data_IF_663667952808
#
_entry.id   IF_663667952808
#
_cell.length_a   1.000
_cell.length_b   1.000
_cell.length_c   1.000
_cell.angle_alpha   90.00
_cell.angle_beta   90.00
_cell.angle_gamma   90.00
#
_symmetry.space_group_name_H-M   'P 1'
#
loop_
_entity.id
_entity.type
_entity.pdbx_description
1 polymer ?
#
# COMPACT_ATOMS: atom_id res chain seq x y z
N UNK A 1 40.24 -25.03 -2.77
CA UNK A 1 38.67 -25.31 -3.39
C UNK A 1 38.31 -25.16 -4.39
N UNK A 2 37.92 -26.10 -5.50
CA UNK A 2 37.07 -26.28 -6.51
C UNK A 2 36.26 -24.96 -6.94
N UNK A 3 36.34 -24.95 -8.33
CA UNK A 3 35.14 -24.09 -8.89
C UNK A 3 33.45 -24.32 -8.24
N UNK A 4 33.13 -23.64 -8.08
CA UNK A 4 31.33 -23.77 -7.61
C UNK A 4 31.67 -24.90 -6.08
N UNK A 5 33.07 -24.89 -5.29
CA UNK A 5 32.68 -25.16 -3.86
C UNK A 5 32.96 -24.13 -2.48
N UNK A 6 32.68 -24.20 -1.96
CA UNK A 6 32.75 -23.22 -0.60
C UNK A 6 32.92 -23.92 0.77
N UNK A 7 34.16 -23.58 1.07
CA UNK A 7 34.80 -24.24 2.56
C UNK A 7 33.84 -23.71 3.67
N UNK A 8 33.41 -24.29 4.77
CA UNK A 8 32.88 -23.84 5.62
C UNK A 8 33.64 -24.40 6.80
N UNK A 9 34.18 -23.58 7.65
CA UNK A 9 35.25 -23.98 8.48
C UNK A 9 34.79 -23.32 10.10
N UNK A 10 35.76 -23.89 11.39
CA UNK A 10 35.10 -22.95 12.34
C UNK A 10 34.09 -22.60 12.78
N UNK A 11 33.64 -23.48 12.44
CA UNK A 11 31.30 -23.36 12.82
C UNK A 11 31.75 -24.12 14.25
N UNK A 12 30.67 -23.56 15.39
CA UNK A 12 30.59 -23.48 16.53
C UNK A 12 29.37 -24.07 16.85
N UNK A 13 28.71 -24.54 17.34
CA UNK A 13 27.37 -25.00 18.02
C UNK A 13 27.42 -24.45 19.60
N UNK A 14 26.29 -24.00 19.58
CA UNK A 14 25.38 -23.42 21.12
C UNK A 14 24.30 -24.88 21.28
N UNK A 15 24.50 -24.61 22.38
CA UNK A 15 22.72 -25.63 23.34
C UNK A 15 21.85 -25.12 22.44
N UNK A 16 20.83 -26.23 22.15
CA UNK A 16 19.37 -25.55 21.85
C UNK A 16 18.41 -24.43 22.70
N UNK A 17 18.00 -23.95 22.33
CA UNK A 17 17.43 -22.69 22.53
C UNK A 17 16.41 -23.04 23.89
N UNK A 18 16.13 -22.60 24.91
CA UNK A 18 14.94 -23.11 25.64
C UNK A 18 13.58 -22.86 24.90
N UNK A 19 13.49 -21.62 24.07
CA UNK A 19 12.43 -20.70 23.66
C UNK A 19 12.83 -20.91 22.20
N UNK A 20 11.46 -20.79 21.25
CA UNK A 20 11.74 -20.92 19.43
C UNK A 20 10.64 -19.43 19.68
N UNK A 21 11.62 -18.32 18.57
CA UNK A 21 11.11 -17.50 17.99
C UNK A 21 9.82 -17.86 16.59
N UNK A 22 8.74 -17.06 17.67
CA UNK A 22 7.70 -17.52 16.42
C UNK A 22 7.36 -15.83 15.82
N UNK A 23 7.16 -15.93 14.41
CA UNK A 23 6.51 -14.94 13.89
C UNK A 23 5.33 -15.11 13.48
N UNK A 24 3.72 -13.86 13.84
CA UNK A 24 2.77 -14.27 13.94
C UNK A 24 2.24 -12.96 12.76
N UNK A 25 1.70 -12.69 12.04
CA UNK A 25 0.69 -11.93 11.08
C UNK A 25 -0.53 -11.70 11.98
N UNK A 26 -0.77 -10.63 12.13
CA UNK A 26 -2.33 -9.63 12.61
C UNK A 26 -2.83 -9.26 11.86
N UNK A 27 -3.94 -9.25 10.99
CA UNK A 27 -5.02 -8.50 10.42
C UNK A 27 -5.11 -7.15 11.07
N UNK A 28 -4.53 -6.02 11.08
CA UNK A 28 -4.96 -4.46 11.41
C UNK A 28 -5.59 -3.69 10.84
N UNK A 29 -6.10 -3.68 9.69
CA UNK A 29 -6.90 -3.01 8.44
C UNK A 29 -6.73 -3.58 7.18
N UNK A 30 -7.30 -2.29 6.74
CA UNK A 30 -6.98 -2.30 4.81
C UNK A 30 -6.47 -0.67 4.49
N UNK A 31 -5.55 -0.95 3.07
CA UNK A 31 -5.38 0.09 2.43
C UNK A 31 -6.18 0.30 1.37
N UNK A 32 -6.60 1.44 1.11
CA UNK A 32 -7.88 1.67 0.27
C UNK A 32 -6.94 2.40 -1.13
N UNK A 33 -6.53 2.75 -1.76
CA UNK A 33 -5.83 3.79 -2.80
C UNK A 33 -7.06 3.92 -4.36
N UNK A 34 -7.21 5.54 -4.48
CA UNK A 34 -7.53 5.46 -5.54
C UNK A 34 -6.72 6.60 -6.78
N UNK A 35 -6.81 6.36 -7.70
CA UNK A 35 -5.83 7.44 -8.66
C UNK A 35 -6.94 7.44 -9.94
N UNK A 36 -6.38 8.87 -10.59
CA UNK A 36 -6.98 9.88 -11.72
C UNK A 36 -5.78 10.16 -12.12
N UNK A 37 -6.10 10.52 -13.59
CA UNK A 37 -5.02 11.48 -14.22
C UNK A 37 -5.68 12.50 -15.02
N UNK A 38 -5.14 13.87 -14.37
CA UNK A 38 -5.70 15.24 -14.93
C UNK A 38 -4.91 15.60 -16.33
N UNK A 39 -5.10 16.28 -16.99
CA UNK A 39 -4.64 16.79 -18.08
C UNK A 39 -5.06 17.78 -18.55
N UNK A 40 -4.11 18.82 -19.48
CA UNK A 40 -4.21 20.17 -20.19
C UNK A 40 -4.21 20.92 -19.26
N UNK A 41 -4.66 22.38 -19.87
CA UNK A 41 -4.52 23.40 -18.89
C UNK A 41 -4.63 23.58 -17.33
N UNK A 42 -4.12 23.75 -16.23
CA UNK A 42 -4.43 23.46 -14.66
C UNK A 42 -4.90 22.48 -14.44
N UNK A 43 -4.13 21.81 -14.86
CA UNK A 43 -4.03 20.09 -14.65
C UNK A 43 -3.73 19.68 -13.03
N UNK A 44 -2.76 20.57 -12.54
CA UNK A 44 -2.28 20.36 -11.39
C UNK A 44 -3.85 20.77 -10.56
N UNK A 45 -4.29 22.55 -10.63
CA UNK A 45 -5.07 22.69 -9.82
C UNK A 45 -6.79 21.64 -9.92
N UNK A 46 -6.80 21.03 -10.93
CA UNK A 46 -7.53 19.93 -11.27
C UNK A 46 -7.76 19.25 -10.18
N UNK A 47 -6.54 18.49 -10.61
CA UNK A 47 -6.16 17.49 -9.63
C UNK A 47 -6.31 17.81 -7.82
N UNK A 48 -6.02 18.74 -7.80
CA UNK A 48 -5.77 19.57 -6.31
C UNK A 48 -7.50 19.78 -5.94
N UNK A 49 -8.40 20.27 -6.43
CA UNK A 49 -9.60 20.32 -6.26
C UNK A 49 -10.69 18.84 -6.20
N UNK A 50 -10.31 18.24 -6.85
CA UNK A 50 -10.51 16.52 -7.05
C UNK A 50 -10.37 16.25 -5.98
N UNK A 51 -9.13 15.91 -5.04
CA UNK A 51 -8.56 15.46 -4.03
C UNK A 51 -9.58 16.15 -3.18
N UNK A 52 -9.76 17.35 -2.68
CA UNK A 52 -10.75 18.08 -2.19
C UNK A 52 -11.89 17.71 -2.00
N UNK A 53 -12.51 17.61 -3.13
CA UNK A 53 -13.57 16.98 -3.46
C UNK A 53 -13.83 15.53 -2.92
N UNK A 54 -12.87 14.82 -3.21
CA UNK A 54 -13.13 12.99 -2.57
C UNK A 54 -12.66 13.12 -0.81
N UNK A 55 -12.01 13.88 -0.49
CA UNK A 55 -11.81 13.94 1.15
C UNK A 55 -13.38 14.44 1.64
N UNK A 56 -13.49 15.70 0.85
CA UNK A 56 -14.98 16.07 1.63
C UNK A 56 -15.80 15.03 1.44
N UNK A 57 -16.11 14.06 0.59
CA UNK A 57 -17.36 13.12 0.19
C UNK A 57 -17.04 12.27 1.43
N UNK A 58 -15.43 11.74 1.45
CA UNK A 58 -15.69 10.66 2.25
C UNK A 58 -15.66 10.91 3.55
N UNK A 59 -15.75 12.56 3.84
CA UNK A 59 -15.63 12.38 5.32
C UNK A 59 -17.20 12.73 5.82
N UNK A 60 -17.99 13.48 4.67
CA UNK A 60 -19.40 13.83 5.00
C UNK A 60 -20.41 12.90 4.18
N UNK A 61 -20.20 11.93 3.35
CA UNK A 61 -20.89 10.77 3.30
C UNK A 61 -20.68 8.97 4.18
N UNK A 62 -19.82 9.16 4.36
CA UNK A 62 -19.11 7.67 5.18
C UNK A 62 -18.41 7.96 6.56
N UNK A 63 -18.34 9.33 6.64
CA UNK A 63 -18.17 9.72 8.85
C UNK A 63 -16.70 8.98 8.49
N UNK A 64 -15.53 9.24 7.09
CA UNK A 64 -14.41 9.20 7.54
C UNK A 64 -13.63 10.28 8.02
N UNK A 65 -12.36 10.12 8.78
CA UNK A 65 -11.94 11.35 9.53
C UNK A 65 -10.62 11.27 8.41
N UNK A 66 -10.50 12.66 7.89
CA UNK A 66 -9.98 13.17 6.97
C UNK A 66 -8.57 13.29 7.44
N UNK A 67 -7.82 12.96 8.18
CA UNK A 67 -6.76 13.05 8.66
C UNK A 67 -6.14 11.68 8.73
N UNK A 68 -6.89 10.96 8.08
CA UNK A 68 -6.72 9.42 7.88
C UNK A 68 -6.18 9.05 5.90
N UNK A 69 -6.96 10.06 5.05
CA UNK A 69 -6.61 10.58 4.30
C UNK A 69 -5.46 11.22 3.57
N UNK A 70 -4.22 10.51 2.64
CA UNK A 70 -3.13 11.11 2.04
C UNK A 70 -3.99 11.54 0.65
N UNK A 71 -3.58 12.88 0.05
CA UNK A 71 -3.70 13.22 -1.34
C UNK A 71 -2.29 13.38 -1.92
N UNK A 72 -1.71 13.54 -2.75
CA UNK A 72 -0.88 13.03 -3.30
C UNK A 72 -1.14 13.59 -4.88
N UNK A 73 -0.27 14.67 -5.23
CA UNK A 73 0.06 14.73 -6.58
C UNK A 73 1.26 14.73 -7.01
N UNK A 74 0.78 13.29 -8.55
CA UNK A 74 2.68 12.72 -8.60
C UNK A 74 2.68 13.54 -10.01
N UNK A 75 4.34 14.15 -9.60
CA UNK A 75 4.36 15.20 -10.93
C UNK A 75 4.44 16.19 -10.94
N UNK A 76 3.98 16.60 -8.74
CA UNK A 76 3.83 18.33 -8.58
C UNK A 76 4.13 17.95 -6.98
N UNK A 77 5.63 18.07 -6.40
CA UNK A 77 6.30 17.51 -5.08
C UNK A 77 5.52 16.35 -4.22
N UNK A 78 4.91 15.66 -4.82
CA UNK A 78 4.25 14.39 -4.23
C UNK A 78 5.51 13.21 -3.45
N UNK A 79 6.51 13.19 -4.27
CA UNK A 79 7.56 12.52 -3.91
C UNK A 79 9.00 13.34 -3.24
N UNK A 80 9.52 14.63 -3.93
CA UNK A 80 10.30 15.06 -3.86
C UNK A 80 9.28 16.42 -4.07
N UNK A 81 10.21 18.02 -3.04
CA UNK A 81 9.56 18.98 -3.01
C UNK A 81 11.01 19.79 -4.12
N UNK A 82 10.30 20.10 -5.29
CA UNK A 82 10.70 20.85 -6.33
C UNK A 82 10.60 22.14 -6.54
N UNK A 83 11.21 23.02 -6.71
CA UNK A 83 11.03 24.73 -7.48
C UNK A 83 10.32 24.51 -8.72
N UNK A 84 9.10 23.79 -8.67
CA UNK A 84 8.40 23.57 -9.81
C UNK A 84 7.40 25.37 -10.01
N UNK A 85 6.79 25.18 -11.72
CA UNK A 85 5.85 25.85 -11.78
C UNK A 85 4.85 25.49 -11.80
N UNK A 86 3.74 25.11 -11.00
CA UNK A 86 2.85 23.65 -10.88
C UNK A 86 1.41 24.68 -12.29
N UNK A 87 1.73 26.13 -12.91
CA UNK A 87 0.72 26.42 -13.52
C UNK A 87 1.48 25.83 -14.87
N UNK A 88 2.69 25.23 -15.30
CA UNK A 88 3.22 24.95 -16.32
C UNK A 88 2.92 23.30 -16.42
N UNK A 89 2.69 22.78 -15.45
CA UNK A 89 1.92 21.35 -15.64
C UNK A 89 1.13 20.69 -16.63
N UNK A 90 1.18 19.93 -17.28
CA UNK A 90 -0.09 19.80 -18.67
C UNK A 90 -0.66 18.11 -18.23
N UNK A 91 -0.10 17.90 -17.14
CA UNK A 91 -0.36 16.15 -16.77
C UNK A 91 0.09 15.76 -15.21
N UNK A 92 -0.48 15.23 -14.27
CA UNK A 92 -0.63 15.05 -13.30
C UNK A 92 -1.30 13.93 -12.83
N UNK A 93 -0.95 12.94 -11.79
CA UNK A 93 -1.92 12.05 -11.08
C UNK A 93 -1.99 12.79 -9.82
N UNK A 94 -3.69 12.35 -9.39
CA UNK A 94 -4.22 12.75 -8.19
C UNK A 94 -4.41 10.91 -7.50
N UNK A 95 -3.07 10.68 -6.31
CA UNK A 95 -3.33 9.51 -5.82
C UNK A 95 -3.59 10.00 -4.37
N UNK A 96 -4.68 9.32 -3.90
CA UNK A 96 -5.73 9.48 -2.59
C UNK A 96 -5.43 7.53 -2.28
N UNK A 97 -4.92 7.97 -0.78
CA UNK A 97 -4.25 6.64 0.28
C UNK A 97 -4.93 7.19 1.41
N UNK A 98 -5.34 5.93 2.08
CA UNK A 98 -6.28 5.67 3.35
C UNK A 98 -6.23 4.37 4.07
N UNK A 99 -6.35 4.99 4.94
CA UNK A 99 -6.00 3.34 6.43
C UNK A 99 -7.42 3.18 6.57
N UNK A 100 -8.52 1.72 6.91
CA UNK A 100 -9.67 1.52 7.28
C UNK A 100 -9.41 0.08 8.16
N UNK A 101 -10.78 0.36 8.75
CA UNK A 101 -10.98 -0.61 9.60
C UNK A 101 -11.52 -2.15 8.92
N UNK A 102 -12.16 -1.53 7.67
CA UNK A 102 -13.08 -2.38 6.95
C UNK A 102 -12.39 -2.27 5.67
N UNK A 103 -12.81 -3.74 5.06
CA UNK A 103 -12.68 -3.77 3.30
C UNK A 103 -13.43 -3.03 2.51
N UNK A 104 -14.96 -2.42 3.31
CA UNK A 104 -16.09 -2.01 2.88
C UNK A 104 -15.91 -0.27 2.76
N UNK A 105 -14.89 0.24 3.91
CA UNK A 105 -14.26 1.20 3.73
C UNK A 105 -13.70 2.05 2.58
N UNK A 106 -12.44 1.37 2.84
CA UNK A 106 -11.76 0.80 1.51
C UNK A 106 -11.34 1.19 -0.14
N UNK A 107 -12.91 0.03 -0.10
CA UNK A 107 -13.66 -0.02 -1.18
C UNK A 107 -14.49 1.38 -1.54
N UNK A 108 -15.09 1.91 -0.51
CA UNK A 108 -15.83 3.87 -1.01
C UNK A 108 -14.57 4.75 -1.26
N UNK A 109 -13.08 4.48 -0.90
CA UNK A 109 -12.25 5.41 -1.36
C UNK A 109 -12.19 5.37 -2.82
N UNK A 110 -12.07 4.34 -3.26
CA UNK A 110 -12.16 3.95 -4.80
C UNK A 110 -12.33 4.24 -5.48
N UNK A 111 -14.22 4.28 -5.03
CA UNK A 111 -15.28 4.32 -5.88
C UNK A 111 -15.54 5.79 -5.86
N UNK A 112 -15.58 6.44 -4.85
CA UNK A 112 -15.24 7.93 -5.14
C UNK A 112 -14.38 8.75 -5.88
N UNK A 113 -13.34 7.83 -5.84
CA UNK A 113 -12.11 8.64 -6.84
C UNK A 113 -12.88 8.16 -8.25
N UNK A 114 -13.36 6.94 -8.57
CA UNK A 114 -13.77 6.45 -9.89
C UNK A 114 -14.38 6.72 -10.63
N UNK A 115 -15.66 7.67 -9.35
CA UNK A 115 -16.56 8.82 -10.03
C UNK A 115 -16.51 9.66 -10.46
N UNK A 116 -15.05 10.21 -9.97
CA UNK A 116 -14.91 12.39 -10.59
C UNK A 116 -15.16 12.40 -12.19
N UNK A 117 -15.23 11.39 -13.25
CA UNK A 117 -15.13 11.81 -14.41
C UNK A 117 -16.40 11.96 -14.58
N UNK A 118 -17.33 11.50 -14.16
CA UNK A 118 -19.17 12.25 -13.90
C UNK A 118 -19.42 12.97 -13.32
N UNK A 119 -18.29 13.90 -11.83
CA UNK A 119 -19.14 14.55 -10.64
C UNK A 119 -17.92 15.13 -10.45
N UNK A 120 -16.78 15.09 -10.82
CA UNK A 120 -15.59 15.80 -10.70
C UNK A 120 -14.92 16.96 -11.65
N UNK A 121 -14.00 17.82 -11.33
CA UNK A 121 -13.18 18.60 -12.44
C UNK A 121 -12.99 17.98 -13.53
N UNK A 122 -13.55 18.54 -14.98
CA UNK A 122 -13.61 18.22 -16.11
C UNK A 122 -11.79 18.39 -16.75
N UNK A 123 -11.27 17.12 -17.62
CA UNK A 123 -10.09 17.12 -17.90
C UNK A 123 -9.40 15.71 -17.26
N UNK A 124 -10.35 15.20 -16.49
CA UNK A 124 -9.67 13.66 -16.08
C UNK A 124 -9.58 12.98 -17.66
N UNK A 125 -8.35 12.10 -17.69
CA UNK A 125 -8.13 10.86 -18.26
C UNK A 125 -8.24 9.60 -17.59
N UNK A 126 -8.77 8.66 -18.11
CA UNK A 126 -8.84 7.61 -16.95
C UNK A 126 -7.80 6.49 -16.41
N UNK A 127 -7.33 6.83 -15.62
CA UNK A 127 -6.47 5.96 -14.83
C UNK A 127 -7.47 4.57 -14.72
N UNK A 128 -7.00 3.46 -14.71
CA UNK A 128 -7.81 2.37 -15.26
C UNK A 128 -8.21 1.84 -13.57
N UNK A 129 -9.51 1.75 -13.98
CA UNK A 129 -10.41 1.61 -12.32
C UNK A 129 -10.19 -0.14 -11.88
N UNK A 130 -10.16 0.04 -10.41
CA UNK A 130 -11.14 -1.50 -9.96
C UNK A 130 -9.84 -2.73 -9.87
N UNK A 131 -9.77 -3.08 -11.08
CA UNK A 131 -8.98 -4.75 -11.10
C UNK A 131 -7.66 -4.59 -10.29
N UNK A 132 -7.15 -3.71 -10.39
CA UNK A 132 -5.30 -3.86 -9.84
C UNK A 132 -5.45 -3.24 -8.45
N UNK A 133 -5.83 -4.47 -7.61
CA UNK A 133 -5.64 -4.36 -6.22
C UNK A 133 -5.40 -2.66 -5.69
N UNK A 134 -6.54 -2.21 -5.59
CA UNK A 134 -6.73 -0.92 -4.78
C UNK A 134 -7.23 -1.05 -3.45
N UNK A 135 -7.55 -2.25 -2.99
CA UNK A 135 -7.60 -2.60 -1.88
C UNK A 135 -6.80 -3.59 -0.81
N UNK A 136 -5.88 -3.15 -0.05
CA UNK A 136 -4.71 -4.48 0.00
C UNK A 136 -4.87 -4.49 1.88
N UNK A 137 -4.31 -5.53 2.61
CA UNK A 137 -4.43 -6.29 4.01
C UNK A 137 -3.15 -5.51 4.35
N UNK A 138 -3.64 -4.95 5.42
CA UNK A 138 -2.64 -4.23 6.86
C UNK A 138 -2.15 -5.60 7.80
N UNK A 139 -1.16 -6.26 7.31
CA UNK A 139 -0.29 -7.35 8.04
C UNK A 139 0.29 -6.71 8.89
N UNK A 140 0.17 -6.86 10.39
CA UNK A 140 1.03 -6.64 11.37
C UNK A 140 1.90 -7.91 12.01
N UNK A 141 3.41 -7.87 11.93
CA UNK A 141 4.62 -9.04 12.36
C UNK A 141 5.01 -8.77 13.54
N UNK A 142 4.54 -9.78 14.46
CA UNK A 142 4.46 -9.84 16.17
C UNK A 142 5.42 -10.69 16.53
N UNK A 143 6.33 -10.89 16.93
CA UNK A 143 7.45 -11.65 17.24
C UNK A 143 7.25 -11.96 18.78
N UNK A 144 7.08 -13.60 18.99
CA UNK A 144 6.66 -14.14 20.12
C UNK A 144 7.82 -15.31 20.29
N UNK A 145 8.41 -14.94 21.84
CA UNK A 145 8.76 -16.71 22.28
C UNK A 145 7.87 -17.91 22.70
N UNK A 146 8.32 -18.62 22.18
CA UNK A 146 7.13 -19.95 22.40
C UNK A 146 7.99 -20.61 23.42
N UNK A 147 7.98 -21.82 24.47
CA UNK A 147 8.75 -22.67 24.98
C UNK A 147 8.94 -23.54 23.48
N UNK A 148 9.48 -24.49 23.83
CA UNK A 148 10.02 -25.41 22.27
C UNK A 148 9.40 -26.56 22.58
N UNK A 149 8.51 -27.36 23.79
CA UNK A 149 7.71 -28.19 23.85
C UNK A 149 6.40 -27.66 23.20
N UNK A 150 5.75 -26.41 22.91
CA UNK A 150 4.64 -26.20 22.43
C UNK A 150 4.69 -26.56 20.73
N UNK A 151 6.25 -26.38 20.71
CA UNK A 151 6.23 -27.15 19.22
C UNK A 151 6.11 -28.35 18.17
N UNK A 152 5.42 -28.38 17.85
CA UNK A 152 5.26 -29.78 17.18
C UNK A 152 6.40 -29.78 15.89
N UNK A 153 6.88 -30.86 15.82
CA UNK A 153 7.08 -30.47 13.88
C UNK A 153 7.11 -31.79 13.28
N UNK A 154 7.26 -32.27 12.16
CA UNK A 154 7.79 -33.50 11.33
C UNK A 154 8.68 -33.58 10.55
N UNK A 155 9.55 -34.08 10.25
CA UNK A 155 10.35 -33.83 9.02
C UNK A 155 9.38 -35.30 7.71
N UNK A 156 9.48 -34.69 6.54
CA UNK A 156 9.29 -35.38 5.47
C UNK A 156 10.56 -35.01 4.64
N UNK A 157 11.20 -36.19 4.50
CA UNK A 157 12.20 -36.72 3.38
C UNK A 157 11.16 -36.78 1.73
N UNK A 158 12.16 -36.13 1.21
CA UNK A 158 11.48 -35.99 -0.38
C UNK A 158 12.32 -36.46 -1.02
N UNK A 159 12.70 -37.65 -1.77
CA UNK A 159 13.56 -38.09 -2.76
C UNK A 159 13.63 -37.04 -4.15
N UNK A 160 14.52 -36.63 -4.72
CA UNK A 160 14.42 -36.16 -5.67
C UNK A 160 15.12 -36.43 -7.08
N UNK A 161 14.53 -37.10 -7.68
CA UNK A 161 15.40 -37.85 -9.04
C UNK A 161 15.56 -37.04 -9.77
N UNK A 162 17.24 -36.80 -10.13
CA UNK A 162 17.44 -36.07 -11.31
C UNK A 162 17.75 -36.35 -12.21
#
# INVERSE_FOLDING_TARGET
>A
IGKNQVLVSKTTGHSRPQNLKVVIGVLEGFVGMGRAVYCGSRAYDKARLAGEVVVKRMSTLYGVDSSTLQVDIIGANAIFNWDLDLSALKEVELRITGRFKTRQQAWKLMYTVSELPCNGPTGIAWGRPLDQGGVEEIISLYTLLLPQEAVRFSIHEIEVNL
#
